data_IF_217691077939
#
_entry.id   IF_217691077939
#
_cell.length_a   1.000
_cell.length_b   1.000
_cell.length_c   1.000
_cell.angle_alpha   90.00
_cell.angle_beta   90.00
_cell.angle_gamma   90.00
#
_symmetry.space_group_name_H-M   'P 1'
#
loop_
_entity.id
_entity.type
_entity.pdbx_description
1 polymer ?
#
# COMPACT_ATOMS: atom_id res chain seq x y z
N UNK A 1 38.04 40.69 16.01
CA UNK A 1 37.54 39.09 16.62
C UNK A 1 36.37 38.24 16.59
N UNK A 2 36.30 37.77 16.28
CA UNK A 2 35.10 36.65 16.37
C UNK A 2 35.13 36.64 17.70
N UNK A 3 34.06 36.66 18.80
CA UNK A 3 34.08 36.15 19.91
C UNK A 3 34.01 34.85 20.05
N UNK A 4 34.60 33.63 20.47
CA UNK A 4 34.43 32.08 20.80
C UNK A 4 32.88 32.04 21.05
N UNK A 5 32.17 32.81 21.67
CA UNK A 5 30.77 32.71 22.27
C UNK A 5 29.41 33.07 21.14
N UNK A 6 30.28 33.63 19.84
CA UNK A 6 29.41 33.83 18.64
C UNK A 6 29.19 32.41 17.94
N UNK A 7 30.78 31.97 17.77
CA UNK A 7 30.66 30.67 17.16
C UNK A 7 30.48 29.36 17.93
N UNK A 8 30.06 29.24 19.57
CA UNK A 8 29.45 27.99 20.03
C UNK A 8 28.13 28.50 19.92
N UNK A 9 27.07 29.49 19.70
CA UNK A 9 25.96 29.81 19.73
C UNK A 9 25.42 29.26 18.62
N UNK A 10 26.32 29.99 17.25
CA UNK A 10 25.89 29.26 16.11
C UNK A 10 25.70 27.92 15.71
N UNK A 11 26.67 26.74 16.07
CA UNK A 11 26.83 25.78 16.02
C UNK A 11 25.61 25.10 17.43
N UNK A 12 25.41 25.88 18.05
CA UNK A 12 24.20 25.24 19.05
C UNK A 12 23.04 25.18 18.38
N UNK A 13 22.46 26.54 17.50
CA UNK A 13 21.74 26.78 17.10
C UNK A 13 21.46 25.94 15.58
N UNK A 14 22.92 25.35 15.06
CA UNK A 14 22.46 24.49 14.17
C UNK A 14 22.15 23.35 14.48
N UNK A 15 23.14 22.91 15.74
CA UNK A 15 22.37 21.53 15.99
C UNK A 15 21.27 21.16 16.77
N UNK A 16 20.30 22.70 17.08
CA UNK A 16 19.17 22.54 17.64
C UNK A 16 18.17 22.53 16.50
N UNK A 17 18.26 23.01 15.45
CA UNK A 17 18.24 22.90 14.34
C UNK A 17 17.99 21.74 13.83
N UNK A 18 19.56 20.66 13.23
CA UNK A 18 19.23 19.56 12.71
C UNK A 18 18.44 18.39 13.75
N UNK A 19 18.46 18.59 15.23
CA UNK A 19 17.82 17.76 15.89
C UNK A 19 16.40 17.91 15.89
N UNK A 20 15.57 19.16 15.56
CA UNK A 20 14.18 19.60 15.19
C UNK A 20 13.77 18.68 14.03
N UNK A 21 14.36 19.36 12.82
CA UNK A 21 14.09 18.71 11.74
C UNK A 21 13.89 17.25 11.78
N UNK A 22 15.10 16.69 12.32
CA UNK A 22 15.60 14.98 12.17
C UNK A 22 14.06 14.48 12.89
N UNK A 23 13.63 14.81 14.36
CA UNK A 23 12.68 14.75 15.07
C UNK A 23 11.28 14.84 14.33
N UNK A 24 10.94 15.90 13.55
CA UNK A 24 10.13 16.31 12.52
C UNK A 24 9.91 15.05 11.52
N UNK A 25 11.52 14.39 10.75
CA UNK A 25 11.37 13.62 9.49
C UNK A 25 11.07 12.24 10.32
N UNK A 26 11.29 11.90 11.27
CA UNK A 26 11.00 11.14 12.08
C UNK A 26 9.40 10.94 12.01
N UNK A 27 8.99 11.75 12.79
CA UNK A 27 7.40 11.93 12.75
C UNK A 27 6.72 11.74 11.79
N UNK A 28 7.13 12.39 11.10
CA UNK A 28 6.57 12.24 9.11
C UNK A 28 6.86 10.08 9.14
N UNK A 29 7.34 10.35 9.53
CA UNK A 29 7.62 8.63 8.92
C UNK A 29 6.77 7.69 9.72
N UNK A 30 6.63 7.73 11.17
CA UNK A 30 5.95 7.54 11.95
C UNK A 30 4.66 7.48 11.69
N UNK A 31 4.15 8.38 11.11
CA UNK A 31 2.41 8.48 10.89
C UNK A 31 2.42 8.11 8.80
N UNK A 32 3.19 8.10 8.15
CA UNK A 32 3.42 7.50 6.71
C UNK A 32 1.91 6.78 6.31
N UNK A 33 1.55 5.90 7.01
CA UNK A 33 0.12 5.17 6.72
C UNK A 33 -0.66 6.01 6.75
N UNK A 34 -1.17 6.81 7.68
CA UNK A 34 -2.21 7.62 8.32
C UNK A 34 -2.04 9.07 6.81
N UNK A 35 -1.23 8.97 6.38
CA UNK A 35 -1.03 10.34 5.43
C UNK A 35 -1.24 9.74 4.03
N UNK A 36 -1.26 7.94 3.99
CA UNK A 36 -1.75 7.06 2.52
C UNK A 36 -2.96 6.91 2.61
N UNK A 37 -3.47 6.75 3.77
CA UNK A 37 -4.79 6.18 3.93
C UNK A 37 -6.27 7.91 3.77
N UNK A 38 -5.42 8.61 4.12
CA UNK A 38 -5.75 10.68 3.66
C UNK A 38 -5.87 10.69 2.69
N UNK A 39 -4.73 10.41 2.08
CA UNK A 39 -4.69 10.88 0.79
C UNK A 39 -5.58 10.08 -0.21
N UNK A 40 -5.83 8.79 -0.11
CA UNK A 40 -6.68 7.18 -0.54
C UNK A 40 -7.94 7.88 -0.27
N UNK A 41 -8.26 8.27 0.76
CA UNK A 41 -9.89 8.82 1.27
C UNK A 41 -10.35 10.09 0.22
N UNK A 42 -9.12 10.70 0.33
CA UNK A 42 -9.33 12.21 -0.55
C UNK A 42 -9.73 11.94 -2.06
N UNK A 43 -9.30 10.75 -2.19
CA UNK A 43 -9.15 10.58 -4.23
C UNK A 43 -10.74 9.77 -4.13
N UNK A 44 -10.78 8.77 -3.46
CA UNK A 44 -12.42 8.13 -3.27
C UNK A 44 -13.21 9.08 -2.86
N UNK A 45 -13.33 10.21 -2.26
CA UNK A 45 -14.07 11.47 -2.06
C UNK A 45 -14.61 11.84 -3.05
N UNK A 46 -13.25 12.22 -4.36
CA UNK A 46 -13.31 13.19 -5.37
C UNK A 46 -14.47 11.78 -6.02
N UNK A 47 -13.98 10.42 -6.36
CA UNK A 47 -14.84 10.06 -7.03
C UNK A 47 -16.04 10.01 -6.69
N UNK A 48 -16.35 9.58 -5.22
CA UNK A 48 -17.84 9.35 -4.26
C UNK A 48 -18.73 11.09 -4.76
N UNK A 49 -18.18 12.00 -4.96
CA UNK A 49 -18.96 13.00 -5.00
C UNK A 49 -19.91 13.25 -6.10
N UNK A 50 -19.99 12.88 -7.42
CA UNK A 50 -20.83 12.66 -8.44
C UNK A 50 -22.01 11.41 -7.99
N UNK A 51 -20.98 10.00 -7.52
CA UNK A 51 -22.22 9.18 -6.51
C UNK A 51 -23.34 9.80 -5.81
N UNK A 52 -22.37 10.59 -4.96
CA UNK A 52 -22.88 11.07 -3.35
C UNK A 52 -24.73 11.97 -3.91
N UNK A 53 -24.06 13.38 -5.10
CA UNK A 53 -24.88 14.31 -5.71
C UNK A 53 -25.88 13.19 -6.36
N UNK A 54 -25.53 12.61 -7.25
CA UNK A 54 -27.00 11.47 -7.75
C UNK A 54 -28.12 10.84 -6.64
N UNK A 55 -27.53 10.76 -6.02
CA UNK A 55 -28.45 10.08 -4.54
C UNK A 55 -29.20 11.34 -4.38
N UNK A 56 -28.62 12.11 -4.08
CA UNK A 56 -29.33 13.50 -3.53
C UNK A 56 -30.35 14.09 -4.58
N UNK A 57 -29.69 14.21 -5.41
CA UNK A 57 -30.84 14.90 -6.38
C UNK A 57 -31.58 13.80 -7.21
N UNK A 58 -31.57 12.53 -7.59
CA UNK A 58 -32.48 11.61 -7.94
C UNK A 58 -32.94 10.83 -7.27
N UNK A 59 -32.79 10.33 -6.57
CA UNK A 59 -33.15 9.63 -5.03
C UNK A 59 -33.87 10.17 -3.89
N UNK A 60 -33.47 12.03 -4.04
CA UNK A 60 -33.87 12.78 -2.71
C UNK A 60 -33.79 12.52 -1.36
N UNK A 61 -32.18 11.40 -1.27
CA UNK A 61 -32.00 11.24 -0.32
C UNK A 61 -31.32 12.35 0.75
N UNK A 62 -31.50 12.10 2.23
CA UNK A 62 -30.95 13.09 2.88
C UNK A 62 -29.43 12.90 2.96
N UNK A 63 -28.23 13.83 3.30
CA UNK A 63 -27.29 14.09 2.77
C UNK A 63 -26.66 12.60 3.53
N UNK A 64 -26.58 12.29 4.69
CA UNK A 64 -26.32 11.00 5.57
C UNK A 64 -26.35 10.06 4.48
N UNK A 65 -27.92 9.40 4.28
CA UNK A 65 -27.88 8.40 3.68
C UNK A 65 -27.51 8.53 2.02
N UNK A 66 -27.21 9.30 1.40
CA UNK A 66 -26.61 9.30 0.27
C UNK A 66 -25.33 9.31 0.58
N UNK A 67 -24.78 9.28 1.73
CA UNK A 67 -23.42 9.60 1.80
C UNK A 67 -22.81 7.88 2.38
N UNK A 68 -23.31 7.44 3.18
CA UNK A 68 -23.76 6.29 3.56
C UNK A 68 -23.83 5.36 1.91
N UNK A 69 -24.90 5.18 1.63
CA UNK A 69 -25.20 4.50 0.01
C UNK A 69 -24.37 4.62 -1.25
N UNK A 70 -23.31 5.73 -1.05
CA UNK A 70 -21.81 6.60 -1.64
C UNK A 70 -21.02 5.07 -1.18
N UNK A 71 -20.90 4.72 0.15
CA UNK A 71 -20.22 4.28 0.75
C UNK A 71 -20.22 2.94 0.52
N UNK A 72 -21.25 2.28 0.54
CA UNK A 72 -21.96 0.67 0.52
C UNK A 72 -21.55 0.53 -0.81
N UNK A 73 -21.71 1.22 -2.05
CA UNK A 73 -21.29 0.97 -3.33
C UNK A 73 -20.07 0.37 -3.45
N UNK A 74 -19.40 1.54 -3.17
CA UNK A 74 -17.82 0.92 -2.70
C UNK A 74 -17.31 0.05 -2.19
N UNK A 75 -17.83 -0.41 -1.01
CA UNK A 75 -17.37 -1.22 -0.29
C UNK A 75 -18.01 -2.53 -1.48
N UNK A 76 -18.83 -2.98 -1.61
CA UNK A 76 -19.54 -3.24 -3.09
C UNK A 76 -19.16 -3.82 -4.48
N UNK A 77 -18.53 -2.87 -4.80
CA UNK A 77 -17.41 -2.56 -5.70
C UNK A 77 -15.70 -3.39 -5.30
N UNK A 78 -15.11 -2.79 -4.07
CA UNK A 78 -14.32 -3.70 -3.99
C UNK A 78 -14.26 -5.24 -3.28
N UNK A 79 -15.43 -5.58 -2.58
CA UNK A 79 -15.60 -6.81 -2.18
C UNK A 79 -16.24 -8.05 -3.86
N UNK A 80 -16.36 -7.03 -4.20
CA UNK A 80 -17.09 -8.21 -5.69
C UNK A 80 -15.38 -8.38 -7.04
N UNK A 81 -14.69 -7.43 -6.63
CA UNK A 81 -13.40 -7.40 -7.00
C UNK A 81 -12.82 -7.84 -6.38
N UNK A 82 -12.60 -8.47 -5.06
CA UNK A 82 -12.12 -9.59 -4.61
C UNK A 82 -12.50 -10.73 -4.57
N UNK A 83 -13.83 -10.65 -4.42
CA UNK A 83 -13.95 -12.14 -5.03
C UNK A 83 -14.38 -12.81 -6.40
N UNK A 84 -14.22 -11.89 -7.50
CA UNK A 84 -13.87 -11.87 -9.08
C UNK A 84 -11.85 -12.80 -8.52
N UNK A 85 -11.25 -12.09 -7.79
CA UNK A 85 -9.93 -12.27 -8.01
C UNK A 85 -9.35 -13.67 -7.08
N UNK A 86 -10.03 -13.36 -5.84
CA UNK A 86 -9.47 -14.66 -5.02
C UNK A 86 -9.57 -16.24 -5.36
N UNK A 87 -10.68 -16.58 -6.29
CA UNK A 87 -10.78 -17.56 -6.95
C UNK A 87 -9.65 -17.88 -8.08
N UNK A 88 -9.78 -16.95 -8.85
CA UNK A 88 -8.35 -16.82 -9.87
C UNK A 88 -7.11 -16.82 -9.40
N UNK A 89 -6.81 -16.49 -8.25
CA UNK A 89 -5.27 -16.53 -7.37
C UNK A 89 -5.13 -18.21 -6.87
N UNK A 90 -6.57 -18.35 -6.39
CA UNK A 90 -6.24 -19.89 -5.60
C UNK A 90 -6.15 -21.00 -6.45
N UNK A 91 -7.29 -21.12 -7.99
CA UNK A 91 -6.85 -21.78 -9.02
C UNK A 91 -5.38 -21.56 -9.68
N UNK A 92 -5.29 -20.55 -9.41
CA UNK A 92 -3.82 -20.52 -10.58
C UNK A 92 -2.41 -20.72 -9.31
N UNK A 93 -2.69 -20.83 -7.88
CA UNK A 93 -2.25 -21.35 -6.69
C UNK A 93 -2.20 -22.80 -6.49
N UNK A 94 -3.24 -23.41 -6.82
CA UNK A 94 -3.34 -24.81 -7.18
C UNK A 94 -2.95 -25.63 -7.96
N UNK A 95 -2.83 -25.47 -9.54
CA UNK A 95 -2.29 -25.46 -10.45
C UNK A 95 -0.41 -25.56 -10.26
N UNK A 96 0.08 -24.42 -9.61
CA UNK A 96 1.17 -24.29 -9.17
C UNK A 96 1.58 -25.12 -7.75
N UNK A 97 0.75 -25.52 -7.12
CA UNK A 97 0.63 -26.71 -6.04
C UNK A 97 0.45 -27.64 -7.18
N UNK A 98 0.02 -28.15 -7.79
CA UNK A 98 -0.01 -29.03 -8.50
C UNK A 98 1.50 -29.78 -8.81
N UNK A 99 2.09 -28.55 -9.20
CA UNK A 99 3.75 -28.36 -9.14
C UNK A 99 4.14 -28.68 -7.74
N UNK A 100 3.79 -30.39 -7.70
CA UNK A 100 3.99 -30.86 -6.17
C UNK A 100 4.87 -30.59 -5.58
N UNK A 101 5.41 -29.56 -4.68
CA UNK A 101 6.65 -29.13 -3.93
C UNK A 101 7.28 -30.74 -3.75
N UNK A 102 7.19 -31.53 -3.34
CA UNK A 102 7.37 -32.52 -3.04
C UNK A 102 8.07 -33.69 -4.05
N UNK A 103 7.43 -33.31 -4.90
CA UNK A 103 7.16 -34.08 -6.48
C UNK A 103 8.62 -33.51 -7.24
N UNK A 104 8.54 -32.36 -7.03
CA UNK A 104 9.75 -31.03 -7.62
C UNK A 104 11.25 -31.39 -6.66
N UNK A 105 10.69 -31.61 -5.83
CA UNK A 105 11.92 -31.99 -4.46
C UNK A 105 12.60 -33.35 -4.61
N UNK A 106 11.89 -34.10 -4.64
CA UNK A 106 12.04 -35.68 -5.41
C UNK A 106 12.50 -35.98 -6.29
N UNK A 107 12.40 -35.17 -7.94
CA UNK A 107 12.80 -35.17 -8.92
C UNK A 107 14.26 -34.55 -9.15
N UNK A 108 14.41 -33.22 -8.23
CA UNK A 108 15.33 -32.44 -8.38
C UNK A 108 16.66 -33.18 -7.36
N UNK A 109 15.90 -33.94 -6.63
CA UNK A 109 16.68 -34.78 -5.89
C UNK A 109 17.72 -35.79 -6.57
N UNK A 110 16.90 -36.60 -7.23
CA UNK A 110 16.78 -37.55 -8.49
C UNK A 110 18.02 -37.45 -9.31
N UNK A 111 17.77 -36.41 -10.06
CA UNK A 111 18.46 -35.85 -10.97
C UNK A 111 20.20 -35.46 -9.48
N UNK A 112 20.22 -34.98 -9.13
CA UNK A 112 21.32 -34.48 -8.61
C UNK A 112 21.90 -35.94 -8.27
N UNK A 113 21.21 -36.69 -7.67
CA UNK A 113 21.94 -37.93 -7.28
C UNK A 113 22.25 -39.10 -8.71
N UNK A 114 21.66 -38.46 -9.88
CA UNK A 114 21.74 -39.20 -11.40
C UNK A 114 23.34 -38.72 -11.86
N UNK A 115 23.58 -37.47 -11.32
CA UNK A 115 24.84 -36.58 -11.89
C UNK A 115 25.76 -36.75 -11.09
N UNK A 116 25.58 -36.98 -9.57
CA UNK A 116 26.79 -38.09 -8.75
C UNK A 116 27.05 -39.04 -9.70
N UNK A 117 26.37 -39.87 -9.87
CA UNK A 117 26.74 -41.00 -10.02
C UNK A 117 27.37 -41.27 -11.81
N UNK A 118 27.29 -40.20 -12.19
CA UNK A 118 27.93 -39.91 -13.58
C UNK A 118 28.96 -39.33 -13.36
N UNK A 119 29.31 -38.95 -12.39
CA UNK A 119 30.61 -37.99 -12.25
C UNK A 119 31.46 -39.12 -11.93
N UNK A 120 30.76 -39.49 -10.46
CA UNK A 120 32.17 -40.96 -9.65
C UNK A 120 32.46 -41.96 -11.02
N UNK A 121 31.13 -42.12 -11.62
CA UNK A 121 31.85 -43.54 -12.84
C UNK A 121 32.99 -42.59 -13.70
N UNK A 122 33.26 -41.33 -13.78
CA UNK A 122 34.18 -40.86 -14.45
C UNK A 122 35.69 -40.58 -13.96
N UNK A 123 35.47 -40.77 -12.47
CA UNK A 123 36.43 -40.73 -11.41
C UNK A 123 36.46 -39.17 -11.14
N UNK A 124 35.48 -38.77 -11.23
CA UNK A 124 35.08 -36.88 -10.49
C UNK A 124 34.74 -37.25 -9.54
N UNK A 125 34.98 -36.33 -8.55
CA UNK A 125 34.73 -36.63 -6.57
C UNK A 125 33.66 -35.29 -6.59
N UNK A 126 32.37 -36.10 -6.90
CA UNK A 126 31.16 -35.54 -6.84
C UNK A 126 30.76 -34.89 -5.68
N UNK A 127 31.40 -35.70 -4.19
CA UNK A 127 30.84 -34.89 -3.11
C UNK A 127 31.51 -33.95 -2.61
N UNK A 128 32.52 -33.29 -3.00
CA UNK A 128 33.02 -32.25 -2.30
C UNK A 128 32.36 -31.03 -3.86
N UNK A 129 31.72 -31.21 -4.90
CA UNK A 129 31.40 -30.62 -5.63
C UNK A 129 30.13 -30.05 -5.15
N UNK A 130 29.21 -31.46 -4.70
CA UNK A 130 27.77 -31.32 -4.42
C UNK A 130 27.78 -30.47 -3.13
N UNK A 131 28.86 -30.78 -1.97
CA UNK A 131 28.89 -30.14 -0.67
C UNK A 131 29.05 -28.94 -0.84
N UNK A 132 30.04 -28.23 -1.70
CA UNK A 132 30.70 -26.77 -2.05
C UNK A 132 29.34 -26.00 -2.76
N UNK A 133 28.79 -26.52 -3.78
CA UNK A 133 27.50 -25.82 -4.25
C UNK A 133 25.99 -26.03 -3.44
N UNK A 134 25.95 -26.39 -2.47
CA UNK A 134 25.22 -26.04 -1.28
C UNK A 134 23.55 -26.23 -2.26
N UNK A 135 23.46 -27.12 -3.33
CA UNK A 135 22.60 -27.05 -4.22
C UNK A 135 20.78 -26.97 -3.94
N UNK A 136 21.12 -28.19 -2.57
CA UNK A 136 19.82 -28.21 -2.32
C UNK A 136 19.57 -27.08 -0.49
N UNK A 137 19.87 -26.46 -0.58
CA UNK A 137 19.79 -25.46 0.61
C UNK A 137 19.42 -23.89 -0.34
N UNK A 138 20.29 -23.80 -1.00
CA UNK A 138 19.72 -22.64 -1.99
C UNK A 138 18.08 -23.04 -2.63
N UNK A 139 17.92 -23.98 -2.99
CA UNK A 139 16.44 -23.95 -3.79
C UNK A 139 15.52 -24.00 -2.71
N UNK A 140 14.82 -23.07 -2.43
CA UNK A 140 13.57 -22.59 -1.34
C UNK A 140 12.38 -22.91 -1.77
N UNK A 141 12.19 -24.47 -1.91
CA UNK A 141 10.96 -25.24 -2.09
C UNK A 141 9.70 -24.94 -1.48
N UNK A 142 9.53 -23.89 -0.89
CA UNK A 142 8.96 -22.95 0.32
C UNK A 142 8.35 -22.02 -0.62
N UNK A 143 8.68 -21.19 -1.15
CA UNK A 143 8.50 -20.61 -1.81
C UNK A 143 7.04 -19.78 -2.12
N UNK A 144 6.27 -21.08 -2.88
CA UNK A 144 4.87 -21.21 -3.25
C UNK A 144 3.77 -21.10 -2.11
N UNK A 145 3.86 -21.58 -0.91
CA UNK A 145 3.63 -21.23 -0.14
C UNK A 145 3.32 -20.06 1.07
N UNK A 146 4.92 -19.90 1.36
CA UNK A 146 5.10 -18.46 1.82
C UNK A 146 4.89 -17.50 1.27
N UNK A 147 4.48 -17.56 -0.52
CA UNK A 147 4.09 -16.54 -1.24
C UNK A 147 2.49 -16.18 -1.14
N UNK A 148 1.84 -17.41 -0.92
CA UNK A 148 0.25 -17.91 -0.63
C UNK A 148 -0.10 -17.29 0.92
N UNK A 149 0.77 -17.41 1.96
CA UNK A 149 1.40 -17.07 3.12
C UNK A 149 0.64 -15.10 3.46
N UNK A 150 2.00 -14.74 2.42
CA UNK A 150 1.81 -13.55 2.31
C UNK A 150 0.52 -12.43 1.73
N UNK A 151 0.01 -13.29 0.80
CA UNK A 151 -1.27 -12.67 0.42
C UNK A 151 -2.15 -12.90 1.22
N UNK A 152 -2.34 -13.84 1.73
CA UNK A 152 -3.16 -14.34 2.89
C UNK A 152 -3.25 -12.98 3.73
N UNK A 153 -2.06 -13.13 4.55
CA UNK A 153 -1.79 -12.10 5.53
C UNK A 153 -1.80 -10.11 4.98
N UNK A 154 -1.32 -10.24 3.59
CA UNK A 154 -1.98 -8.82 2.99
C UNK A 154 -3.40 -8.67 3.02
N UNK A 155 -4.38 -9.96 2.62
CA UNK A 155 -5.69 -9.75 2.65
C UNK A 155 -5.90 -9.05 4.27
N UNK A 156 -5.38 -9.73 5.04
CA UNK A 156 -5.75 -9.25 6.43
C UNK A 156 -5.56 -7.79 7.03
N UNK A 157 -4.42 -7.30 6.61
CA UNK A 157 -3.83 -5.85 6.89
C UNK A 157 -4.63 -4.93 6.03
N UNK A 158 -4.87 -5.29 5.01
CA UNK A 158 -5.39 -4.25 4.36
C UNK A 158 -7.01 -4.10 4.36
N UNK A 159 -7.60 -5.09 5.10
CA UNK A 159 -8.73 -5.15 5.35
C UNK A 159 -9.21 -3.67 6.87
N UNK A 160 -7.84 -3.85 7.91
CA UNK A 160 -7.96 -2.57 8.68
C UNK A 160 -7.50 -1.69 7.88
N UNK A 161 -6.39 -1.45 6.66
CA UNK A 161 -6.02 -0.10 5.81
C UNK A 161 -7.71 0.27 5.20
N UNK A 162 -8.14 -0.66 4.56
CA UNK A 162 -9.47 -0.55 4.07
C UNK A 162 -10.26 0.17 4.62
N UNK A 163 -10.83 -0.06 5.90
CA UNK A 163 -11.56 0.19 7.09
C UNK A 163 -11.49 1.65 7.59
N UNK A 164 -9.90 1.88 7.83
CA UNK A 164 -9.68 3.41 8.26
C UNK A 164 -9.57 4.54 6.69
N UNK A 165 -9.58 3.80 5.87
CA UNK A 165 -9.61 4.65 4.50
C UNK A 165 -11.47 5.28 4.04
N UNK A 166 -12.01 4.03 4.24
CA UNK A 166 -13.49 4.27 4.32
C UNK A 166 -14.36 5.01 5.37
N UNK A 167 -14.32 4.96 6.16
CA UNK A 167 -14.05 6.09 7.76
C UNK A 167 -13.59 7.60 7.61
N UNK A 168 -12.48 7.29 7.11
CA UNK A 168 -12.04 9.02 6.75
C UNK A 168 -12.90 9.34 5.30
N UNK A 169 -13.57 8.83 4.53
CA UNK A 169 -14.00 9.21 2.91
C UNK A 169 -15.86 9.47 4.01
N UNK A 170 -15.73 8.69 5.13
CA UNK A 170 -17.16 8.93 5.32
C UNK A 170 -17.50 10.48 5.26
N UNK A 171 -16.15 10.61 6.50
CA UNK A 171 -16.12 12.37 6.98
C UNK A 171 -16.13 13.13 5.92
N UNK A 172 -15.19 13.01 5.31
CA UNK A 172 -14.58 13.66 3.51
C UNK A 172 -15.98 14.14 3.05
N UNK A 173 -16.49 13.06 2.63
CA UNK A 173 -18.02 12.68 2.16
C UNK A 173 -19.21 13.68 2.93
N UNK A 174 -19.41 13.72 4.04
CA UNK A 174 -20.56 14.02 4.89
C UNK A 174 -19.97 15.25 5.27
N UNK A 175 -19.02 15.51 5.81
CA UNK A 175 -18.51 17.60 6.05
C UNK A 175 -17.86 17.88 5.17
N UNK A 176 -17.95 17.68 3.93
CA UNK A 176 -17.51 18.72 2.86
C UNK A 176 -17.46 20.21 2.59
N UNK A 177 -17.95 20.34 3.49
CA UNK A 177 -18.19 21.86 3.45
C UNK A 177 -16.89 22.44 4.40
N UNK A 178 -17.23 21.79 5.64
CA UNK A 178 -15.80 21.84 6.45
C UNK A 178 -15.00 21.93 6.12
N UNK A 179 -14.50 20.49 5.52
CA UNK A 179 -12.98 20.66 4.71
C UNK A 179 -12.93 21.58 3.78
N UNK A 180 -13.67 22.45 3.23
CA UNK A 180 -13.52 23.39 1.85
C UNK A 180 -13.12 24.89 2.69
N UNK A 181 -13.70 24.96 4.03
CA UNK A 181 -13.60 25.79 4.57
C UNK A 181 -12.07 26.28 5.16
N UNK A 182 -11.86 24.72 5.80
CA UNK A 182 -10.80 24.69 6.49
C UNK A 182 -9.37 24.72 5.78
N UNK A 183 -9.58 23.70 4.30
CA UNK A 183 -8.25 24.48 3.26
C UNK A 183 -8.36 25.77 3.10
N UNK A 184 -9.41 26.65 3.02
CA UNK A 184 -9.36 28.11 2.44
C UNK A 184 -8.80 28.33 3.30
N UNK A 185 -8.95 28.47 4.51
CA UNK A 185 -8.10 29.45 6.07
C UNK A 185 -6.40 28.84 5.75
N UNK A 186 -6.48 27.44 5.18
CA UNK A 186 -4.35 27.63 4.95
C UNK A 186 -3.65 27.82 4.30
N UNK A 187 -4.48 28.49 2.75
CA UNK A 187 -4.48 29.13 1.70
C UNK A 187 -3.90 31.13 1.94
N UNK A 188 -2.43 31.21 1.40
CA UNK A 188 -2.25 32.55 1.82
C UNK A 188 -3.27 33.23 0.59
N UNK A 189 -3.74 34.18 1.38
CA UNK A 189 -4.72 35.22 0.36
C UNK A 189 -4.19 35.78 -0.63
N UNK A 190 -2.93 36.31 -0.86
CA UNK A 190 -2.24 36.43 -2.39
C UNK A 190 -2.39 35.10 -3.51
N UNK A 191 -2.68 33.88 -2.98
CA UNK A 191 -2.91 32.72 -4.10
C UNK A 191 -4.38 31.94 -4.14
N UNK A 192 -5.13 32.76 -2.78
CA UNK A 192 -6.74 32.39 -3.09
C UNK A 192 -7.55 32.40 -4.33
N UNK A 193 -7.57 33.16 -4.77
CA UNK A 193 -8.04 33.39 -6.55
C UNK A 193 -7.85 32.53 -7.37
N UNK A 194 -6.75 31.97 -7.43
CA UNK A 194 -5.85 31.18 -8.00
C UNK A 194 -6.23 29.79 -8.28
N UNK A 195 -5.78 29.47 -6.97
CA UNK A 195 -6.44 27.78 -6.21
C UNK A 195 -7.86 27.71 -6.47
N UNK A 196 -8.02 28.87 -6.03
CA UNK A 196 -10.26 28.77 -6.09
C UNK A 196 -10.60 28.43 -7.58
N UNK A 197 -10.20 29.19 -8.66
CA UNK A 197 -10.59 29.41 -9.79
C UNK A 197 -10.42 27.79 -10.19
N UNK A 198 -8.97 27.62 -10.04
CA UNK A 198 -8.50 25.81 -10.26
C UNK A 198 -9.17 24.92 -9.87
N UNK A 199 -9.68 24.84 -8.59
CA UNK A 199 -10.60 23.88 -7.60
C UNK A 199 -12.01 23.97 -8.53
N UNK A 200 -12.31 25.19 -9.11
CA UNK A 200 -13.62 25.05 -9.68
C UNK A 200 -13.58 24.36 -11.37
N UNK A 201 -12.64 24.69 -12.00
CA UNK A 201 -12.47 23.87 -13.35
C UNK A 201 -12.13 22.60 -13.40
N UNK A 202 -11.58 22.02 -12.21
CA UNK A 202 -11.07 20.87 -11.56
C UNK A 202 -12.93 20.29 -11.77
N UNK A 203 -13.49 21.12 -10.93
CA UNK A 203 -15.02 20.70 -10.44
C UNK A 203 -15.55 20.31 -11.75
N UNK A 204 -15.44 21.12 -12.38
CA UNK A 204 -16.40 21.71 -13.91
C UNK A 204 -15.68 20.24 -14.82
N UNK A 205 -14.40 19.92 -14.55
CA UNK A 205 -14.26 18.86 -15.60
C UNK A 205 -14.56 17.25 -15.25
N UNK A 206 -14.89 17.21 -14.57
CA UNK A 206 -15.37 16.12 -13.32
C UNK A 206 -16.80 16.03 -13.38
N UNK A 207 -17.94 16.81 -13.65
CA UNK A 207 -19.00 16.52 -13.79
C UNK A 207 -19.58 16.08 -15.41
#
# INVERSE_FOLDING_TARGET
MITSKIITNGILKAIGFLVIVSLFLYFLYQIQSVLIYLLVAFVLTLIGNPILDFFKRRLKFNHIFATIATLLIFILLIAGFIMMFIPLILSQGENLSLLNTAEIEKNTLQLINQIAAFLESHNIDSSKMLKEANITSKINFNFIPNFLNSILSTISSFGLGLGSVLFITFFFLKDRLLFIKSAKKLIPDTYEDQILNSLEKINYLLQ
#
